data_IF_723498838689
#
_entry.id   IF_723498838689
#
_cell.length_a   1.000
_cell.length_b   1.000
_cell.length_c   1.000
_cell.angle_alpha   90.00
_cell.angle_beta   90.00
_cell.angle_gamma   90.00
#
_symmetry.space_group_name_H-M   'P 1'
#
loop_
_entity.id
_entity.type
_entity.pdbx_description
1 polymer ?
#
# COMPACT_ATOMS: atom_id res chain seq x y z
N UNK A 1 -6.69 -3.94 -3.29
CA UNK A 1 -5.73 -3.68 -4.53
C UNK A 1 -4.43 -4.27 -4.93
N UNK A 2 -3.49 -4.81 -4.24
CA UNK A 2 -2.60 -5.35 -3.92
C UNK A 2 -2.61 -6.70 -4.61
N UNK A 3 -3.80 -7.57 -4.20
CA UNK A 3 -4.18 -8.68 -4.79
C UNK A 3 -4.72 -8.80 -6.35
N UNK A 4 -4.84 -8.16 -7.03
CA UNK A 4 -5.49 -8.14 -8.20
C UNK A 4 -4.44 -7.29 -8.96
N UNK A 5 -3.46 -6.43 -8.25
CA UNK A 5 -2.32 -6.62 -9.44
C UNK A 5 -1.13 -7.07 -9.59
N UNK A 6 -1.18 -8.46 -7.81
CA UNK A 6 -0.17 -9.25 -7.96
C UNK A 6 -0.53 -10.20 -9.16
N UNK A 7 -2.19 -10.45 -8.95
CA UNK A 7 -2.68 -11.60 -10.33
C UNK A 7 -2.39 -10.91 -11.53
N UNK A 8 -2.74 -9.94 -11.62
CA UNK A 8 -2.55 -9.33 -13.30
C UNK A 8 -1.40 -9.43 -13.24
N UNK A 9 -0.07 -9.23 -12.59
CA UNK A 9 1.09 -9.59 -13.07
C UNK A 9 1.86 -10.94 -13.78
N UNK A 10 1.15 -11.86 -12.95
CA UNK A 10 1.54 -13.12 -13.37
C UNK A 10 0.38 -14.28 -13.94
N UNK A 11 -0.67 -13.86 -13.91
CA UNK A 11 -1.90 -14.41 -14.81
C UNK A 11 -1.35 -14.84 -16.10
N UNK A 12 -1.30 -16.45 -15.82
CA UNK A 12 -1.36 -17.10 -17.65
C UNK A 12 0.38 -17.19 -17.68
N UNK A 13 1.26 -16.77 -16.97
CA UNK A 13 2.52 -17.19 -16.94
C UNK A 13 3.02 -18.34 -16.48
N UNK A 14 3.73 -18.86 -17.36
CA UNK A 14 4.27 -20.65 -17.02
C UNK A 14 5.26 -20.34 -16.13
N UNK A 15 5.11 -21.49 -14.96
CA UNK A 15 6.42 -21.68 -13.74
C UNK A 15 6.20 -20.56 -12.85
N UNK A 16 4.77 -19.75 -12.70
CA UNK A 16 4.47 -19.53 -11.37
C UNK A 16 2.98 -19.65 -10.95
N UNK A 17 2.52 -19.74 -10.10
CA UNK A 17 1.35 -20.05 -9.54
C UNK A 17 1.10 -18.82 -8.55
N UNK A 18 0.15 -18.37 -8.72
CA UNK A 18 -0.24 -17.28 -7.39
C UNK A 18 -1.44 -17.55 -6.83
N UNK A 19 -0.94 -17.41 -5.16
CA UNK A 19 -2.33 -17.45 -3.95
C UNK A 19 -2.41 -16.17 -3.43
N UNK A 20 -3.79 -15.90 -3.25
CA UNK A 20 -4.10 -14.86 -3.20
C UNK A 20 -5.31 -14.70 -1.86
N UNK A 21 -4.80 -14.09 -1.12
CA UNK A 21 -6.00 -14.45 0.24
C UNK A 21 -6.09 -12.58 0.46
N UNK A 22 -7.99 -12.80 0.44
CA UNK A 22 -8.21 -11.49 0.89
C UNK A 22 -9.44 -11.56 1.82
N UNK A 23 -9.60 -10.44 2.89
CA UNK A 23 -11.11 -10.04 3.84
C UNK A 23 -12.03 -10.19 3.05
N UNK A 24 -12.79 -11.17 3.24
CA UNK A 24 -14.36 -11.41 2.75
C UNK A 24 -15.13 -9.79 3.38
N UNK A 25 -15.72 -9.64 2.56
CA UNK A 25 -16.84 -7.96 3.26
C UNK A 25 -15.96 -6.84 3.61
N UNK A 26 -14.55 -6.82 3.38
CA UNK A 26 -13.66 -5.75 3.87
C UNK A 26 -13.07 -5.27 2.70
N UNK A 27 -13.48 -5.47 1.18
CA UNK A 27 -13.01 -5.12 0.09
C UNK A 27 -13.91 -4.65 -0.91
N UNK A 28 -13.73 -3.79 -1.53
CA UNK A 28 -15.02 -3.15 -2.49
C UNK A 28 -15.33 -4.34 -3.44
N UNK A 29 -16.66 -4.48 -3.80
CA UNK A 29 -16.64 -5.35 -4.76
C UNK A 29 -16.22 -5.25 -6.16
N UNK A 30 -15.35 -3.96 -6.87
CA UNK A 30 -14.73 -3.97 -7.85
C UNK A 30 -13.61 -5.00 -7.69
N UNK A 31 -12.44 -4.31 -6.54
CA UNK A 31 -11.56 -5.21 -6.05
C UNK A 31 -11.62 -6.36 -5.85
N UNK A 32 -12.77 -7.00 -5.49
CA UNK A 32 -13.05 -8.60 -5.33
C UNK A 32 -13.09 -9.24 -6.40
N UNK A 33 -14.00 -8.47 -7.51
CA UNK A 33 -14.14 -9.14 -9.11
C UNK A 33 -12.81 -9.23 -9.76
N UNK A 34 -11.72 -7.84 -9.70
CA UNK A 34 -10.41 -7.79 -10.37
C UNK A 34 -9.44 -9.07 -10.05
N UNK A 35 -10.27 -9.88 -8.90
CA UNK A 35 -9.20 -10.91 -7.95
C UNK A 35 -9.73 -12.57 -8.51
N UNK A 36 -11.55 -12.16 -8.37
CA UNK A 36 -12.29 -13.93 -8.50
C UNK A 36 -12.53 -13.78 -9.97
N UNK A 37 -12.42 -13.13 -10.91
CA UNK A 37 -12.83 -13.14 -12.06
C UNK A 37 -11.26 -13.63 -13.00
N UNK A 38 -9.99 -13.43 -12.18
CA UNK A 38 -9.15 -14.31 -12.87
C UNK A 38 -9.24 -15.47 -13.16
N UNK A 39 -10.14 -16.48 -14.50
CA UNK A 39 -9.92 -17.68 -14.13
C UNK A 39 -8.32 -18.49 -14.64
N UNK A 40 -7.64 -17.99 -15.08
CA UNK A 40 -6.39 -19.09 -15.40
C UNK A 40 -5.72 -19.78 -14.71
N UNK A 41 -5.17 -21.11 -15.22
CA UNK A 41 -4.97 -21.94 -14.08
C UNK A 41 -4.05 -21.52 -12.89
N UNK A 42 -3.19 -20.65 -13.21
CA UNK A 42 -2.22 -20.40 -12.05
C UNK A 42 -2.84 -19.56 -11.20
N UNK A 43 -3.98 -19.38 -10.79
CA UNK A 43 -4.29 -18.10 -9.95
C UNK A 43 -5.50 -18.70 -9.50
N UNK A 44 -5.14 -18.72 -8.09
CA UNK A 44 -5.62 -19.43 -7.23
C UNK A 44 -6.32 -18.77 -5.87
N UNK A 45 -7.61 -18.09 -5.51
CA UNK A 45 -8.17 -16.68 -4.79
C UNK A 45 -8.81 -17.62 -3.71
N UNK A 46 -8.83 -17.09 -2.48
CA UNK A 46 -9.47 -17.22 -1.06
C UNK A 46 -9.90 -16.09 -0.91
N UNK A 47 -11.35 -16.08 -0.21
CA UNK A 47 -11.54 -15.22 0.14
C UNK A 47 -12.00 -15.55 2.17
N UNK A 48 -11.37 -15.06 2.97
CA UNK A 48 -10.75 -15.47 4.45
C UNK A 48 -12.01 -14.44 5.04
N UNK A 49 -12.55 -15.20 6.25
CA UNK A 49 -13.39 -14.30 6.95
C UNK A 49 -12.39 -13.48 8.13
N UNK A 50 -12.79 -12.19 9.04
CA UNK A 50 -12.06 -11.72 9.71
C UNK A 50 -11.46 -10.33 9.10
N UNK A 51 -10.48 -10.18 9.37
CA UNK A 51 -9.71 -8.81 9.12
C UNK A 51 -8.41 -9.30 7.78
N UNK A 52 -7.76 -8.06 6.90
CA UNK A 52 -6.11 -8.28 6.64
C UNK A 52 -5.14 -9.00 7.68
N UNK A 53 -5.17 -8.04 9.15
CA UNK A 53 -4.09 -8.78 10.15
C UNK A 53 -4.12 -10.84 10.50
N UNK A 54 -5.53 -10.60 10.75
CA UNK A 54 -5.98 -12.04 10.87
C UNK A 54 -5.53 -13.33 9.56
N UNK A 55 -5.50 -12.63 8.33
CA UNK A 55 -4.64 -13.47 7.38
C UNK A 55 -3.37 -13.22 6.91
N UNK A 56 -2.91 -12.54 7.67
CA UNK A 56 -1.36 -12.21 7.80
C UNK A 56 -1.10 -13.06 8.83
N UNK A 57 -1.23 -13.59 10.02
CA UNK A 57 -0.94 -14.71 10.68
C UNK A 57 -0.51 -15.89 10.30
N UNK A 58 -1.01 -16.67 9.41
CA UNK A 58 -1.21 -17.67 8.80
C UNK A 58 -0.01 -17.60 7.84
N UNK A 59 -0.58 -16.73 7.53
CA UNK A 59 0.99 -16.32 6.15
C UNK A 59 2.58 -16.38 6.61
N UNK A 60 2.45 -15.30 7.61
CA UNK A 60 3.67 -15.17 8.19
C UNK A 60 4.11 -16.57 8.67
N UNK A 61 3.70 -17.95 9.24
CA UNK A 61 3.49 -19.04 9.83
C UNK A 61 3.93 -19.72 8.72
N UNK A 62 3.54 -19.79 7.38
CA UNK A 62 3.78 -20.29 6.54
C UNK A 62 4.96 -19.73 5.90
N UNK A 63 5.88 -18.79 5.87
CA UNK A 63 6.85 -18.39 5.36
C UNK A 63 7.70 -18.54 6.28
N UNK A 64 7.52 -18.66 7.61
CA UNK A 64 8.26 -18.74 9.07
C UNK A 64 9.43 -20.55 8.48
N UNK A 65 8.56 -21.27 7.97
CA UNK A 65 8.76 -22.92 7.58
C UNK A 65 9.71 -22.68 6.38
N UNK A 66 11.00 -22.19 6.82
CA UNK A 66 12.20 -22.28 5.75
C UNK A 66 12.37 -23.84 4.94
N UNK A 67 11.48 -24.81 5.20
CA UNK A 67 11.76 -26.12 4.69
C UNK A 67 10.03 -26.21 3.28
N UNK A 68 9.07 -25.49 3.74
CA UNK A 68 8.19 -25.04 2.83
C UNK A 68 8.99 -24.33 1.87
N UNK A 69 9.27 -23.04 2.51
CA UNK A 69 9.91 -22.15 1.45
C UNK A 69 10.75 -22.95 0.27
N UNK A 70 11.79 -23.40 1.08
CA UNK A 70 13.10 -23.78 -0.34
C UNK A 70 12.58 -24.79 -1.43
N UNK A 71 11.05 -25.60 -0.51
CA UNK A 71 10.74 -26.96 -1.71
C UNK A 71 9.96 -26.35 -2.27
N UNK A 72 9.11 -25.92 -2.08
CA UNK A 72 8.45 -25.04 -3.25
C UNK A 72 8.35 -23.48 -3.44
N UNK A 73 9.58 -23.11 -3.67
CA UNK A 73 10.12 -21.78 -3.87
C UNK A 73 8.97 -20.64 -3.34
N UNK A 74 8.28 -20.45 -2.22
CA UNK A 74 7.45 -19.76 -2.11
C UNK A 74 8.08 -18.17 -1.98
N UNK A 75 7.35 -17.55 -2.49
CA UNK A 75 7.81 -15.58 -2.40
C UNK A 75 6.22 -14.86 -1.89
N UNK A 76 7.08 -13.89 -1.34
CA UNK A 76 5.68 -13.23 -0.99
C UNK A 76 5.77 -11.77 -1.76
N UNK A 77 4.55 -11.18 -2.79
CA UNK A 77 4.58 -10.32 -3.11
C UNK A 77 4.47 -8.76 -2.83
N UNK A 78 3.82 -9.53 -1.26
CA UNK A 78 3.64 -8.08 -0.36
C UNK A 78 4.74 -6.98 -0.36
N UNK A 79 4.53 -5.90 0.68
CA UNK A 79 5.36 -4.98 0.09
C UNK A 79 6.68 -4.97 1.23
N UNK A 80 6.77 -5.82 2.02
CA UNK A 80 7.75 -6.23 2.56
C UNK A 80 8.90 -6.67 1.76
N UNK A 81 8.63 -7.24 0.43
CA UNK A 81 10.10 -6.90 -0.65
C UNK A 81 10.14 -6.44 -1.15
N UNK A 82 11.37 -6.32 -1.49
CA UNK A 82 12.51 -5.19 -1.45
C UNK A 82 12.05 -4.63 -3.58
N UNK A 83 11.46 -5.06 -3.80
CA UNK A 83 11.77 -5.28 -5.30
C UNK A 83 10.47 -3.86 -5.63
N UNK A 84 9.47 -4.21 -4.67
CA UNK A 84 8.42 -2.98 -4.79
C UNK A 84 9.04 -1.63 -4.07
N UNK A 85 9.59 -1.74 -3.54
CA UNK A 85 10.40 -0.37 -3.12
C UNK A 85 11.31 -0.12 -4.12
N UNK A 86 12.12 -0.69 -4.93
CA UNK A 86 12.99 -0.64 -6.00
C UNK A 86 12.28 0.02 -7.16
N UNK A 87 11.01 -0.50 -7.41
CA UNK A 87 10.28 -0.23 -8.52
C UNK A 87 9.60 1.05 -8.43
N UNK A 88 9.24 1.79 -6.90
CA UNK A 88 8.61 2.50 -6.90
C UNK A 88 9.49 3.87 -6.83
N UNK A 89 11.15 4.10 -6.24
CA UNK A 89 12.07 4.68 -7.01
C UNK A 89 11.75 5.33 -8.62
N UNK A 90 11.36 4.60 -9.70
CA UNK A 90 11.50 5.10 -10.73
C UNK A 90 10.29 5.88 -11.10
N UNK A 91 8.84 5.98 -10.28
CA UNK A 91 7.83 7.15 -10.61
C UNK A 91 8.31 8.30 -9.89
N UNK A 92 8.77 8.10 -8.20
CA UNK A 92 9.32 9.23 -7.73
C UNK A 92 10.15 9.98 -8.98
N UNK A 93 11.55 9.62 -9.73
CA UNK A 93 12.32 10.07 -9.77
C UNK A 93 11.83 10.35 -11.51
N UNK A 94 10.42 10.09 -12.08
CA UNK A 94 10.44 10.35 -13.20
C UNK A 94 9.29 12.03 -12.81
N UNK A 95 8.32 11.81 -11.55
CA UNK A 95 8.00 12.62 -11.16
C UNK A 95 9.02 13.94 -10.98
N UNK A 96 10.06 13.76 -10.27
CA UNK A 96 11.03 15.13 -10.17
C UNK A 96 11.63 15.46 -11.64
N UNK A 97 12.09 14.60 -12.72
CA UNK A 97 12.38 15.11 -14.07
C UNK A 97 11.15 15.66 -14.75
N UNK A 98 10.03 15.45 -14.57
CA UNK A 98 8.74 16.42 -15.36
C UNK A 98 8.25 17.17 -14.39
N UNK A 99 8.58 18.00 -13.05
CA UNK A 99 7.29 18.48 -11.92
C UNK A 99 8.77 19.64 -11.32
N UNK A 100 10.08 19.36 -11.00
CA UNK A 100 10.99 20.10 -10.58
C UNK A 100 11.02 21.38 -11.18
N UNK A 101 10.80 21.23 -12.39
CA UNK A 101 11.68 22.34 -13.61
C UNK A 101 13.41 22.55 -13.76
N UNK A 102 14.09 20.90 -13.44
CA UNK A 102 15.28 20.94 -13.69
C UNK A 102 15.87 21.24 -15.15
N UNK A 103 14.83 21.34 -16.09
CA UNK A 103 15.67 21.50 -17.79
C UNK A 103 15.49 23.09 -17.49
N UNK A 104 15.12 23.98 -16.70
CA UNK A 104 15.01 25.31 -17.16
C UNK A 104 16.37 25.76 -15.97
N UNK A 105 16.93 25.03 -15.51
CA UNK A 105 18.42 25.31 -14.10
C UNK A 105 19.32 25.34 -14.69
N UNK A 106 19.34 26.93 -14.81
CA UNK A 106 21.00 27.41 -15.22
C UNK A 106 22.15 27.01 -13.91
N UNK A 107 22.76 26.06 -13.50
CA UNK A 107 23.94 26.15 -12.51
C UNK A 107 23.61 24.34 -12.22
N UNK A 108 24.36 24.55 -10.91
CA UNK A 108 24.35 22.95 -10.23
C UNK A 108 23.78 22.77 -9.09
N UNK A 109 23.00 23.71 -8.94
CA UNK A 109 21.65 23.22 -7.68
C UNK A 109 20.36 23.15 -8.17
N UNK A 110 20.25 22.22 -7.47
CA UNK A 110 19.27 20.70 -8.24
C UNK A 110 17.84 21.75 -6.89
N UNK A 111 16.73 22.26 -8.36
CA UNK A 111 15.33 22.87 -7.63
C UNK A 111 14.34 21.53 -6.62
N UNK A 112 14.26 21.95 -5.52
CA UNK A 112 13.19 21.23 -5.04
C UNK A 112 11.87 20.82 -4.96
N UNK A 113 11.33 19.20 -5.13
CA UNK A 113 10.19 18.93 -5.31
C UNK A 113 9.63 18.44 -3.98
N UNK A 114 8.15 18.71 -3.58
CA UNK A 114 7.61 18.44 -3.04
C UNK A 114 6.60 17.11 -3.55
N UNK A 115 6.98 15.93 -2.88
CA UNK A 115 5.84 15.08 -2.87
C UNK A 115 5.22 14.54 -1.43
N UNK A 116 3.57 14.38 -1.84
CA UNK A 116 2.25 14.05 -1.01
C UNK A 116 1.85 12.77 -1.18
N UNK A 117 2.54 12.49 -0.39
CA UNK A 117 2.08 10.27 -0.51
C UNK A 117 0.85 10.38 0.74
N UNK A 118 -0.42 9.66 -0.25
CA UNK A 118 -1.18 9.02 0.70
C UNK A 118 -0.55 7.76 1.40
N UNK A 119 -0.35 7.54 2.39
CA UNK A 119 0.49 6.88 3.48
C UNK A 119 -0.35 5.57 4.22
N UNK A 120 -0.33 4.58 3.88
CA UNK A 120 -0.45 3.38 4.98
C UNK A 120 0.79 2.55 5.47
N UNK A 121 1.25 1.44 4.82
CA UNK A 121 2.15 0.96 5.34
C UNK A 121 3.33 1.36 5.03
N UNK A 122 3.66 2.74 4.59
CA UNK A 122 4.83 3.50 4.06
C UNK A 122 5.90 2.95 2.96
N UNK A 123 5.47 2.21 2.19
CA UNK A 123 6.46 1.85 1.22
C UNK A 123 7.40 3.16 0.31
N UNK A 124 6.02 3.95 -0.33
CA UNK A 124 6.11 5.20 -1.18
C UNK A 124 6.88 5.98 -0.37
N UNK A 125 6.48 6.20 0.57
CA UNK A 125 7.77 7.26 1.52
C UNK A 125 9.04 6.86 2.30
N UNK A 126 9.51 5.19 2.05
CA UNK A 126 10.56 4.73 1.87
C UNK A 126 11.36 4.73 0.26
N UNK A 127 10.39 5.00 -0.35
CA UNK A 127 11.00 5.31 -1.41
C UNK A 127 11.63 6.42 -2.11
N UNK A 128 11.13 7.40 -1.37
CA UNK A 128 10.91 8.65 -1.34
C UNK A 128 12.37 9.18 -0.31
N UNK A 129 12.44 8.75 0.61
CA UNK A 129 13.59 8.79 1.74
C UNK A 129 15.15 8.30 0.90
N UNK A 130 14.93 6.78 0.23
CA UNK A 130 15.82 6.84 -0.45
C UNK A 130 16.12 7.21 -1.91
N UNK A 131 15.63 7.94 -2.35
CA UNK A 131 16.10 9.20 -3.71
C UNK A 131 16.48 10.17 -3.21
N UNK A 132 15.58 10.89 -2.12
CA UNK A 132 16.56 11.69 -1.01
C UNK A 132 18.39 11.44 -0.38
N UNK A 133 18.44 10.20 -0.24
CA UNK A 133 19.47 9.56 -0.18
C UNK A 133 20.80 9.51 -1.52
N UNK A 134 19.98 9.39 -2.30
CA UNK A 134 20.81 9.41 -3.69
C UNK A 134 20.34 10.74 -4.15
N UNK A 135 20.44 12.07 -3.75
CA UNK A 135 20.75 13.12 -4.07
C UNK A 135 19.26 13.60 -4.76
N UNK A 136 18.60 13.25 -4.34
CA UNK A 136 17.47 13.78 -5.59
C UNK A 136 16.74 15.09 -4.25
N UNK A 137 16.76 15.94 -4.77
CA UNK A 137 16.11 17.30 -3.35
C UNK A 137 14.57 17.08 -3.41
N UNK A 138 13.99 16.26 -2.54
CA UNK A 138 12.72 15.86 -2.50
C UNK A 138 12.03 16.45 -1.28
N UNK A 139 11.04 17.17 -0.83
CA UNK A 139 10.41 17.41 0.31
C UNK A 139 9.22 16.65 0.60
N UNK A 140 9.41 15.43 1.72
CA UNK A 140 8.28 14.52 1.68
C UNK A 140 7.42 14.46 2.62
N UNK A 141 5.68 14.32 2.35
CA UNK A 141 4.75 14.62 2.89
C UNK A 141 4.31 13.55 3.39
N UNK A 142 3.72 12.66 4.52
CA UNK A 142 2.99 11.64 4.33
C UNK A 142 1.65 12.01 4.90
N UNK A 143 0.57 11.67 4.27
CA UNK A 143 -0.92 12.47 4.43
C UNK A 143 -1.47 10.69 5.00
N UNK A 144 -2.00 10.62 5.88
CA UNK A 144 -2.58 9.70 6.59
C UNK A 144 -4.12 10.04 6.74
N UNK A 145 -4.77 9.24 6.54
CA UNK A 145 -6.39 9.26 7.08
C UNK A 145 -6.60 8.67 8.30
N UNK A 146 -7.34 8.75 9.58
CA UNK A 146 -7.90 8.73 10.65
C UNK A 146 -7.18 7.64 11.24
N UNK A 147 -6.38 6.71 10.95
CA UNK A 147 -5.07 5.50 11.22
C UNK A 147 -4.10 6.21 10.79
N UNK A 148 -3.47 6.94 12.02
CA UNK A 148 -2.38 8.28 12.05
C UNK A 148 -1.18 8.22 12.80
N UNK A 149 -0.55 6.30 12.93
CA UNK A 149 0.87 6.55 13.54
C UNK A 149 1.28 6.79 13.01
N UNK A 150 1.51 7.16 11.37
CA UNK A 150 2.98 7.66 11.03
C UNK A 150 2.70 9.03 11.01
N UNK A 151 2.16 10.03 11.23
CA UNK A 151 1.48 11.23 11.37
C UNK A 151 2.04 11.61 12.95
N UNK A 152 1.55 10.49 14.42
CA UNK A 152 1.66 10.98 15.20
C UNK A 152 3.32 10.79 15.47
N UNK A 153 4.45 9.68 15.08
CA UNK A 153 5.58 9.31 15.05
C UNK A 153 6.18 10.35 14.80
N UNK A 154 6.22 11.72 13.62
CA UNK A 154 6.62 12.61 13.03
C UNK A 154 6.41 13.63 13.68
N UNK A 155 5.37 14.14 13.96
CA UNK A 155 5.11 15.07 14.80
C UNK A 155 5.32 15.06 16.45
N UNK A 156 5.36 14.07 17.20
CA UNK A 156 5.81 13.72 18.48
C UNK A 156 6.83 12.52 18.99
N UNK A 157 7.09 11.74 17.85
CA UNK A 157 7.50 10.63 18.10
C UNK A 157 6.51 9.25 18.87
N UNK A 158 5.98 9.48 19.43
CA UNK A 158 5.16 8.69 19.10
C UNK A 158 4.74 7.56 17.87
N UNK A 159 4.89 6.41 18.06
CA UNK A 159 4.89 5.15 17.15
C UNK A 159 3.86 4.12 18.09
N UNK A 160 2.55 4.54 17.93
CA UNK A 160 1.97 3.43 18.57
C UNK A 160 0.78 2.84 18.05
N UNK A 161 0.20 1.92 17.82
CA UNK A 161 -1.04 1.48 17.17
C UNK A 161 -2.71 1.88 18.22
N UNK A 162 -3.24 2.07 17.39
CA UNK A 162 -4.77 2.35 18.51
C UNK A 162 -5.22 0.93 18.53
N UNK A 163 -6.18 0.68 19.79
CA UNK A 163 -6.85 -0.91 19.80
C UNK A 163 -7.64 -1.46 19.01
N UNK A 164 -8.52 -0.55 18.10
CA UNK A 164 -8.33 -0.79 16.80
C UNK A 164 -8.51 0.27 15.41
N UNK A 165 -8.18 -0.90 14.33
CA UNK A 165 -8.34 -0.08 13.02
C UNK A 165 -9.68 0.37 12.71
N UNK A 166 -9.62 2.07 12.18
CA UNK A 166 -11.05 2.93 11.72
C UNK A 166 -10.89 2.38 10.18
N UNK A 167 -12.44 2.10 10.48
CA UNK A 167 -12.89 2.05 8.59
C UNK A 167 -12.80 3.53 8.21
N UNK A 168 -12.25 3.68 7.08
CA UNK A 168 -11.84 4.93 6.64
C UNK A 168 -12.40 5.06 5.12
N UNK A 169 -13.15 6.26 4.14
CA UNK A 169 -13.56 6.15 2.75
C UNK A 169 -12.12 5.48 1.99
N UNK A 170 -10.83 6.20 2.98
CA UNK A 170 -9.64 5.73 2.14
C UNK A 170 -8.91 4.44 2.22
N UNK A 171 -9.83 3.39 2.70
CA UNK A 171 -9.66 1.98 3.06
C UNK A 171 -8.64 1.24 2.92
N UNK A 172 -7.73 1.53 1.90
CA UNK A 172 -5.87 0.97 1.69
C UNK A 172 -5.31 1.36 2.81
N UNK A 173 -5.40 2.27 3.16
CA UNK A 173 -4.60 3.10 4.32
C UNK A 173 -4.71 2.86 5.58
N UNK A 174 -6.26 2.47 5.42
CA UNK A 174 -6.31 1.67 7.05
C UNK A 174 -5.56 0.89 7.44
N UNK A 175 -4.68 1.52 8.33
CA UNK A 175 -3.02 0.17 8.54
C UNK A 175 -2.56 0.98 9.87
N UNK A 176 -2.65 0.18 11.03
CA UNK A 176 -2.05 0.79 12.15
C UNK A 176 -0.63 0.06 12.39
N UNK A 177 -0.42 -1.13 11.72
CA UNK A 177 1.27 -1.26 11.59
C UNK A 177 1.90 -0.50 10.04
N UNK A 178 2.34 0.65 9.91
CA UNK A 178 3.03 0.97 8.82
C UNK A 178 4.54 0.13 8.98
N UNK A 179 4.44 -1.03 8.45
CA UNK A 179 5.99 -1.84 8.50
C UNK A 179 7.03 -1.18 7.66
N UNK A 180 7.18 -0.54 6.28
CA UNK A 180 8.00 0.45 6.03
C UNK A 180 8.52 1.04 6.66
N UNK A 181 7.95 1.49 7.78
CA UNK A 181 8.47 2.70 8.72
C UNK A 181 10.07 2.40 9.26
N UNK A 182 10.12 0.88 9.38
CA UNK A 182 11.13 0.34 10.21
C UNK A 182 12.60 0.34 9.10
N UNK A 183 12.49 0.48 7.53
CA UNK A 183 12.97 0.92 6.42
C UNK A 183 14.14 2.37 7.13
N UNK A 184 12.83 3.18 7.06
CA UNK A 184 12.89 4.73 7.41
C UNK A 184 13.48 5.25 8.03
N UNK A 185 13.07 4.67 9.67
CA UNK A 185 14.32 4.53 10.54
C UNK A 185 15.72 4.11 10.68
N UNK A 186 15.68 2.69 9.90
CA UNK A 186 17.08 2.43 9.59
C UNK A 186 18.03 3.35 8.48
N UNK A 187 17.32 4.28 7.94
CA UNK A 187 17.59 5.02 6.57
C UNK A 187 18.18 6.27 7.37
N UNK A 188 17.65 6.21 8.70
CA UNK A 188 17.84 7.80 8.88
C UNK A 188 18.57 7.91 10.21
N UNK A 189 18.91 6.65 10.70
CA UNK A 189 19.39 6.17 12.03
C UNK A 189 21.08 6.13 11.47
N UNK A 190 21.11 5.65 10.32
CA UNK A 190 22.61 6.08 9.29
C UNK A 190 23.24 4.24 9.63
N UNK A 191 22.04 3.32 9.46
CA UNK A 191 22.36 2.09 9.19
C UNK A 191 22.44 1.48 10.77
N UNK A 192 22.06 2.15 11.98
CA UNK A 192 21.87 1.51 13.03
C UNK A 192 20.88 0.07 13.12
N UNK A 193 21.72 -0.83 12.92
CA UNK A 193 20.54 -2.43 12.49
C UNK A 193 20.95 -2.42 14.22
N UNK A 194 21.28 -1.82 15.25
CA UNK A 194 21.04 -2.68 16.28
C UNK A 194 19.70 -1.65 17.56
N UNK A 195 20.02 -0.56 17.38
CA UNK A 195 18.57 0.41 17.23
C UNK A 195 17.29 0.04 16.46
N UNK A 196 16.97 -0.08 15.75
CA UNK A 196 16.38 -0.39 15.02
C UNK A 196 15.35 -1.33 15.15
N UNK A 197 16.30 -2.64 15.38
CA UNK A 197 15.93 -3.86 15.95
C UNK A 197 15.12 -3.68 17.56
N UNK A 198 15.93 -2.87 18.12
CA UNK A 198 15.45 -2.72 20.17
C UNK A 198 13.79 -2.28 20.09
N UNK A 199 13.89 -1.50 18.74
CA UNK A 199 12.84 -0.50 18.87
C UNK A 199 11.80 -1.12 17.79
N UNK A 200 11.87 -2.32 16.86
CA UNK A 200 11.10 -2.63 16.15
C UNK A 200 10.50 -4.05 17.33
N UNK A 201 11.16 -4.77 17.86
CA UNK A 201 10.81 -5.68 18.96
C UNK A 201 10.09 -5.26 19.97
N UNK A 202 10.55 -3.78 20.62
CA UNK A 202 9.35 -3.27 21.89
C UNK A 202 8.02 -2.89 20.76
N UNK A 203 8.28 -2.29 19.78
CA UNK A 203 6.83 -2.26 18.74
C UNK A 203 6.41 -3.66 18.71
N UNK A 204 6.74 -4.82 18.06
CA UNK A 204 6.49 -5.64 18.00
C UNK A 204 5.58 -5.85 19.50
N UNK A 205 5.91 -6.34 20.47
CA UNK A 205 5.51 -6.90 22.03
C UNK A 205 4.53 -5.97 22.59
N UNK A 206 4.82 -4.75 22.52
CA UNK A 206 3.75 -3.75 23.32
C UNK A 206 2.62 -2.95 22.46
N UNK A 207 2.66 -3.12 21.01
CA UNK A 207 2.17 -2.20 20.27
C UNK A 207 2.18 -0.73 19.78
N UNK A 208 3.92 -0.45 21.10
CA UNK A 208 3.57 1.15 21.60
C UNK A 208 5.12 1.39 21.24
N UNK A 209 5.65 2.02 20.73
CA UNK A 209 7.30 2.53 21.27
C UNK A 209 7.43 3.91 20.99
N UNK A 210 8.29 4.57 21.45
CA UNK A 210 8.65 6.13 21.69
C UNK A 210 10.37 6.21 20.71
N UNK A 211 9.77 7.03 19.75
CA UNK A 211 11.24 7.12 19.01
C UNK A 211 12.15 7.89 19.82
N UNK A 212 13.58 7.76 19.60
CA UNK A 212 14.09 8.65 20.57
C UNK A 212 14.44 9.93 20.04
N UNK A 213 14.72 10.50 20.77
CA UNK A 213 14.28 12.03 20.65
C UNK A 213 16.20 12.30 19.23
N UNK A 214 17.31 11.87 19.05
CA UNK A 214 17.64 11.64 17.90
C UNK A 214 17.10 11.56 16.98
N UNK A 215 16.42 10.23 16.77
CA UNK A 215 15.70 9.72 15.59
C UNK A 215 14.44 10.70 15.23
N UNK A 216 13.92 11.05 16.19
CA UNK A 216 12.52 11.59 16.00
C UNK A 216 13.34 13.21 15.21
N UNK A 217 14.01 13.62 15.69
CA UNK A 217 14.42 14.71 14.96
C UNK A 217 15.37 14.81 13.93
N UNK A 218 16.05 13.38 13.28
CA UNK A 218 15.90 13.21 12.05
C UNK A 218 14.77 13.07 11.15
N UNK A 219 14.09 12.14 11.40
CA UNK A 219 12.72 12.08 10.82
C UNK A 219 11.94 13.43 10.44
N UNK A 220 11.16 14.36 11.71
CA UNK A 220 10.92 15.28 11.60
C UNK A 220 12.05 16.47 10.34
N UNK A 221 12.69 16.33 9.93
CA UNK A 221 13.62 16.97 9.51
C UNK A 221 13.46 16.61 7.94
N UNK A 222 13.01 15.32 7.87
CA UNK A 222 13.16 14.78 6.60
C UNK A 222 11.73 14.27 6.13
N UNK A 223 10.78 14.18 6.83
CA UNK A 223 9.28 13.94 6.87
C UNK A 223 8.53 15.04 7.20
N UNK A 224 7.39 15.53 6.64
CA UNK A 224 6.16 15.94 7.67
C UNK A 224 4.94 15.01 7.25
N UNK A 225 4.34 15.45 7.98
CA UNK A 225 2.60 14.62 7.84
C UNK A 225 1.34 15.17 8.35
N UNK A 226 0.64 14.94 7.76
CA UNK A 226 -0.49 15.21 8.17
C UNK A 226 -1.54 14.29 8.14
N UNK A 227 -2.84 14.38 8.87
CA UNK A 227 -4.04 13.61 9.02
C UNK A 227 -5.28 13.84 8.59
N UNK A 228 -6.13 13.47 7.76
CA UNK A 228 -7.37 13.92 7.26
C UNK A 228 -8.63 13.04 7.76
N UNK A 229 -9.59 13.61 8.12
CA UNK A 229 -11.21 12.69 8.34
C UNK A 229 -11.88 12.60 7.35
N UNK A 230 -12.50 11.65 7.05
CA UNK A 230 -13.72 11.35 5.66
C UNK A 230 -14.42 12.75 5.29
N UNK A 231 -15.04 13.60 6.36
CA UNK A 231 -15.17 14.61 6.21
C UNK A 231 -14.65 15.51 5.25
N UNK A 232 -13.21 15.74 5.57
CA UNK A 232 -12.16 16.38 4.76
C UNK A 232 -12.00 15.75 3.33
N UNK A 233 -11.86 13.94 3.42
CA UNK A 233 -11.62 13.87 1.91
C UNK A 233 -12.49 14.39 1.10
N UNK A 234 -14.04 13.68 1.33
CA UNK A 234 -15.37 14.09 1.00
C UNK A 234 -15.05 15.80 0.41
N UNK A 235 -14.84 16.79 1.13
CA UNK A 235 -14.67 18.02 0.52
C UNK A 235 -13.55 18.45 -0.30
N UNK A 236 -12.59 17.62 -0.19
CA UNK A 236 -10.98 17.74 -0.86
C UNK A 236 -11.79 17.13 -2.55
N UNK A 237 -12.40 16.31 -2.47
CA UNK A 237 -13.36 15.57 -3.62
C UNK A 237 -13.99 16.49 -4.44
N UNK A 238 -15.18 17.08 -3.48
CA UNK A 238 -15.66 18.23 -3.81
C UNK A 238 -15.03 19.28 -4.95
N UNK A 239 -13.84 19.82 -3.84
CA UNK A 239 -13.31 21.11 -4.40
C UNK A 239 -12.65 20.74 -5.52
N UNK A 240 -11.50 19.67 -5.58
CA UNK A 240 -10.85 19.34 -6.74
C UNK A 240 -12.04 19.35 -8.07
N UNK A 241 -13.31 18.85 -7.70
CA UNK A 241 -14.06 18.49 -9.21
C UNK A 241 -14.61 20.15 -9.38
N UNK A 242 -14.79 20.40 -8.17
CA UNK A 242 -15.04 22.41 -8.79
C UNK A 242 -14.25 23.02 -9.43
N UNK A 243 -13.00 22.76 -9.10
CA UNK A 243 -11.66 23.61 -9.37
C UNK A 243 -11.21 23.09 -10.80
N UNK A 244 -11.30 21.74 -11.06
CA UNK A 244 -10.16 21.56 -12.68
C UNK A 244 -11.40 20.10 -13.09
N UNK A 245 -12.86 19.53 -13.17
CA UNK A 245 -13.12 18.68 -12.77
C UNK A 245 -12.59 17.27 -13.38
N UNK A 246 -11.41 17.29 -12.06
CA UNK A 246 -10.59 16.19 -12.01
C UNK A 246 -11.36 15.20 -10.54
N UNK A 247 -11.75 13.81 -10.92
CA UNK A 247 -12.50 12.91 -10.29
C UNK A 247 -11.13 12.18 -9.58
N UNK A 248 -11.46 12.44 -8.00
CA UNK A 248 -10.59 12.20 -7.29
C UNK A 248 -10.77 10.94 -6.59
N UNK A 249 -10.02 9.66 -6.53
CA UNK A 249 -10.14 8.63 -5.35
C UNK A 249 -10.04 9.35 -4.46
N UNK A 250 -11.05 8.00 -3.22
CA UNK A 250 -10.72 9.18 -1.57
C UNK A 250 -9.35 8.99 -1.18
N UNK A 251 -8.21 8.21 -1.82
CA UNK A 251 -6.88 7.93 -1.10
C UNK A 251 -5.97 9.28 -2.09
N UNK A 252 -6.52 9.64 -3.30
CA UNK A 252 -5.36 10.66 -4.03
C UNK A 252 -6.12 12.18 -2.73
N UNK A 253 -7.28 11.91 -2.94
CA UNK A 253 -8.25 13.62 -1.75
C UNK A 253 -7.45 13.13 -0.63
N UNK A 254 -6.76 12.28 0.07
CA UNK A 254 -5.85 12.67 1.21
C UNK A 254 -4.76 12.98 0.90
N UNK A 255 -4.11 12.85 0.17
CA UNK A 255 -3.29 13.71 -0.06
C UNK A 255 -3.41 15.17 -0.85
N UNK A 256 -4.46 15.64 -1.44
CA UNK A 256 -5.04 16.54 -2.20
C UNK A 256 -5.26 17.33 -0.98
N UNK A 257 -5.97 16.85 -0.19
CA UNK A 257 -6.52 17.95 1.16
C UNK A 257 -5.00 18.92 1.64
N UNK A 258 -3.73 18.41 1.60
CA UNK A 258 -2.69 18.88 1.80
C UNK A 258 -2.38 20.06 0.73
N UNK A 259 -2.55 20.11 0.07
CA UNK A 259 -2.87 21.25 -1.74
C UNK A 259 -3.50 22.25 -1.47
N UNK A 260 -4.74 22.17 -0.94
CA UNK A 260 -5.64 22.91 0.16
C UNK A 260 -5.42 23.59 1.11
N UNK A 261 -5.00 23.19 1.78
CA UNK A 261 -4.72 23.34 3.34
C UNK A 261 -3.40 23.79 4.08
N UNK A 262 -1.86 23.70 2.74
CA UNK A 262 -0.63 24.08 2.95
C UNK A 262 -0.35 24.76 2.12
N UNK A 263 0.45 26.34 2.47
CA UNK A 263 0.50 26.52 0.89
C UNK A 263 2.14 25.80 0.23
N UNK A 264 2.41 26.06 -0.49
CA UNK A 264 3.22 25.67 -1.38
C UNK A 264 4.82 27.17 -1.06
N UNK A 265 6.10 26.61 -1.24
CA UNK A 265 6.91 27.36 -0.56
C UNK A 265 7.43 28.20 -2.19
N UNK A 266 7.76 29.23 -2.02
CA UNK A 266 7.98 30.23 -3.55
C UNK A 266 9.14 29.36 -4.36
N UNK A 267 8.61 28.94 -5.41
CA UNK A 267 9.44 28.32 -6.38
C UNK A 267 10.02 26.70 -6.45
N UNK A 268 8.80 26.60 -5.47
CA UNK A 268 8.84 24.35 -5.30
C UNK A 268 7.19 24.21 -6.25
N UNK A 269 7.45 23.32 -6.67
CA UNK A 269 6.60 22.29 -7.28
C UNK A 269 6.01 21.35 -6.78
N UNK A 270 4.94 21.03 -6.35
CA UNK A 270 4.30 19.93 -5.25
C UNK A 270 3.70 19.05 -6.13
N UNK A 271 4.22 17.53 -6.09
CA UNK A 271 3.43 16.27 -6.75
C UNK A 271 2.53 15.75 -5.77
N UNK A 272 1.41 15.38 -6.04
CA UNK A 272 0.62 14.93 -5.35
C UNK A 272 0.35 13.39 -5.81
N UNK A 273 0.25 12.43 -5.17
CA UNK A 273 0.29 10.67 -5.89
C UNK A 273 -0.56 10.45 -5.94
N UNK A 274 -1.24 10.45 -6.86
CA UNK A 274 -2.71 9.37 -7.06
C UNK A 274 -2.10 8.05 -7.56
N UNK A 275 -2.75 7.32 -6.26
CA UNK A 275 -3.09 5.91 -5.94
C UNK A 275 -3.75 4.94 -6.64
N UNK A 276 -4.63 5.42 -6.80
CA UNK A 276 -6.03 4.72 -7.46
C UNK A 276 -6.93 5.29 -8.54
N UNK A 277 -7.75 4.68 -9.17
CA UNK A 277 -8.72 5.48 -10.11
C UNK A 277 -9.96 5.09 -9.15
N UNK A 278 -10.65 6.62 -9.31
CA UNK A 278 -11.87 6.30 -8.20
C UNK A 278 -13.03 5.68 -8.79
N UNK A 279 -12.71 4.77 -9.76
CA UNK A 279 -13.70 3.72 -10.03
C UNK A 279 -13.91 2.22 -9.31
N UNK A 280 -12.88 2.52 -8.49
CA UNK A 280 -12.70 1.11 -7.66
C UNK A 280 -13.19 1.57 -6.28
N UNK A 281 -14.10 3.25 -6.04
CA UNK A 281 -14.43 3.47 -4.30
C UNK A 281 -15.71 4.42 -5.00
N UNK A 282 -16.30 3.70 -5.33
CA UNK A 282 -17.94 4.36 -6.16
C UNK A 282 -18.40 4.72 -4.82
N UNK A 283 -18.50 4.15 -3.75
CA UNK A 283 -19.30 4.84 -2.45
C UNK A 283 -18.66 6.02 -2.01
N UNK A 284 -17.48 6.27 -1.85
CA UNK A 284 -16.70 7.37 -2.09
C UNK A 284 -17.39 8.47 -2.48
N UNK A 285 -17.54 8.49 -3.93
CA UNK A 285 -17.82 8.94 -5.30
C UNK A 285 -19.17 9.95 -4.55
N UNK A 286 -20.17 8.48 -4.46
CA UNK A 286 -21.55 8.99 -4.34
C UNK A 286 -21.80 9.76 -3.02
N UNK A 287 -20.45 9.72 -1.58
CA UNK A 287 -20.48 10.46 -0.70
C UNK A 287 -20.44 11.92 -1.01
N UNK A 288 -19.77 12.40 -1.68
CA UNK A 288 -18.95 13.92 -2.16
C UNK A 288 -20.13 13.91 -3.45
N UNK A 289 -21.48 13.53 -3.44
CA UNK A 289 -22.74 14.02 -3.88
C UNK A 289 -21.57 13.92 -5.22
N UNK A 290 -20.61 13.16 -6.47
CA UNK A 290 -20.42 13.19 -7.58
C UNK A 290 -20.97 12.18 -8.34
N UNK A 291 -20.45 12.34 -9.49
CA UNK A 291 -21.33 10.74 -10.63
C UNK A 291 -19.73 10.26 -11.40
N UNK A 292 -19.76 8.97 -11.29
CA UNK A 292 -18.70 8.18 -12.21
C UNK A 292 -19.28 7.50 -13.16
N UNK A 293 -19.35 7.30 -14.36
CA UNK A 293 -19.65 6.21 -15.43
C UNK A 293 -18.47 5.56 -15.22
N UNK A 294 -18.97 4.00 -15.38
CA UNK A 294 -18.20 2.93 -15.01
C UNK A 294 -17.62 2.76 -16.63
N UNK A 295 -16.34 2.63 -16.69
CA UNK A 295 -16.02 2.37 -17.85
C UNK A 295 -16.48 0.73 -18.24
N UNK A 296 -16.88 0.78 -19.59
CA UNK A 296 -17.60 -0.76 -19.98
C UNK A 296 -16.37 -2.25 -19.67
N UNK A 297 -15.18 -1.64 -19.78
CA UNK A 297 -14.26 -2.64 -19.06
C UNK A 297 -15.31 -3.32 -17.50
N UNK A 298 -15.30 -1.97 -16.90
CA UNK A 298 -15.78 -2.48 -15.26
C UNK A 298 -17.41 -3.17 -15.26
N UNK A 299 -18.16 -2.82 -16.38
CA UNK A 299 -19.28 -3.04 -15.99
C UNK A 299 -19.28 -4.08 -16.59
N UNK A 300 -18.49 -5.22 -17.41
CA UNK A 300 -18.38 -6.33 -18.25
C UNK A 300 -18.06 -7.60 -17.07
N UNK A 301 -17.04 -6.73 -15.98
CA UNK A 301 -16.52 -7.17 -14.65
C UNK A 301 -17.44 -7.58 -14.02
N UNK A 302 -18.50 -6.96 -13.91
CA UNK A 302 -19.41 -7.48 -12.95
C UNK A 302 -20.20 -8.30 -13.20
N UNK A 303 -20.15 -9.07 -14.61
CA UNK A 303 -21.21 -10.01 -14.86
C UNK A 303 -19.98 -11.37 -15.35
N UNK A 304 -19.11 -11.11 -15.25
CA UNK A 304 -18.12 -12.57 -15.47
C UNK A 304 -18.39 -13.56 -14.58
N UNK A 305 -18.08 -14.64 -14.81
CA UNK A 305 -18.03 -15.63 -13.82
C UNK A 305 -16.77 -15.48 -12.75
N UNK A 306 -17.13 -16.02 -11.80
CA UNK A 306 -15.96 -15.74 -10.29
C UNK A 306 -15.55 -17.07 -9.92
N UNK A 307 -14.15 -17.26 -9.54
CA UNK A 307 -14.05 -18.38 -8.89
C UNK A 307 -12.91 -18.12 -7.45
N UNK A 308 -13.45 -18.64 -6.30
CA UNK A 308 -12.93 -18.08 -5.15
C UNK A 308 -12.98 -19.46 -4.22
N UNK A 309 -12.25 -19.74 -3.41
CA UNK A 309 -12.33 -20.83 -2.21
C UNK A 309 -12.52 -19.54 -0.79
N UNK A 310 -13.55 -20.80 -0.08
CA UNK A 310 -13.32 -20.05 0.86
C UNK A 310 -12.66 -20.33 2.81
N UNK A 311 -12.03 -19.14 3.12
CA UNK A 311 -11.21 -19.62 4.38
C UNK A 311 -12.46 -19.04 5.91
N UNK A 312 -13.23 -20.39 6.11
CA UNK A 312 -14.47 -20.02 7.38
C UNK A 312 -13.57 -19.66 8.71
N UNK A 313 -14.05 -19.19 9.75
CA UNK A 313 -13.82 -18.91 11.16
C UNK A 313 -13.87 -20.17 11.46
N UNK A 314 -12.77 -20.46 12.30
CA UNK A 314 -12.93 -21.72 13.42
C UNK A 314 -11.81 -22.88 12.16
N UNK A 315 -11.99 -22.31 11.08
CA UNK A 315 -11.19 -23.19 9.85
C UNK A 315 -9.53 -23.14 10.82
N UNK A 316 -8.46 -24.09 10.22
CA UNK A 316 -6.90 -24.13 10.05
C UNK A 316 -6.74 -23.22 8.85
N UNK A 317 -6.48 -22.23 8.22
CA UNK A 317 -6.12 -21.41 7.36
C UNK A 317 -4.35 -22.03 6.83
N UNK A 318 -3.59 -21.77 8.06
CA UNK A 318 -2.54 -22.33 7.93
C UNK A 318 -2.38 -23.72 7.28
N UNK A 319 -2.83 -24.48 7.78
CA UNK A 319 -3.46 -26.05 7.56
C UNK A 319 -3.88 -25.89 5.79
N UNK A 320 -5.01 -25.47 5.73
CA UNK A 320 -5.67 -25.59 4.27
C UNK A 320 -4.94 -24.68 2.93
N UNK A 321 -3.72 -23.51 3.36
CA UNK A 321 -3.03 -23.17 2.42
C UNK A 321 -1.88 -23.83 2.55
N UNK A 322 -1.53 -24.22 3.13
CA UNK A 322 -0.30 -25.61 3.09
C UNK A 322 -0.48 -26.41 1.93
N UNK A 323 -1.66 -27.05 2.20
CA UNK A 323 -2.30 -28.35 1.63
C UNK A 323 -2.87 -27.97 -0.14
N UNK A 324 -3.05 -26.68 -0.38
CA UNK A 324 -3.21 -26.11 -0.99
C UNK A 324 -2.13 -25.58 -1.97
N UNK A 325 -0.98 -25.51 -1.44
CA UNK A 325 0.35 -25.18 -2.12
C UNK A 325 1.24 -26.25 -2.47
N UNK A 326 1.18 -27.52 -1.59
CA UNK A 326 1.34 -28.87 -2.12
C UNK A 326 0.76 -29.73 -2.91
N UNK A 327 -0.62 -29.78 -2.84
CA UNK A 327 -1.37 -29.76 -3.68
C UNK A 327 -0.85 -29.28 -5.53
N UNK A 328 -0.75 -27.92 -5.97
CA UNK A 328 -0.72 -27.30 -6.92
C UNK A 328 0.81 -27.46 -7.27
N UNK A 329 1.75 -27.56 -6.45
CA UNK A 329 2.89 -28.44 -6.86
C UNK A 329 3.21 -29.64 -7.59
N UNK A 330 2.07 -30.37 -6.75
CA UNK A 330 2.39 -31.61 -7.64
C UNK A 330 1.36 -32.23 -8.45
N UNK A 331 0.44 -30.77 -9.07
CA UNK A 331 -0.15 -30.96 -9.83
C UNK A 331 0.70 -30.42 -11.17
N UNK A 332 1.72 -29.88 -10.48
CA UNK A 332 2.67 -28.97 -11.93
C UNK A 332 4.00 -29.59 -12.11
N UNK A 333 4.55 -30.75 -10.86
CA UNK A 333 5.38 -31.63 -11.60
C UNK A 333 4.91 -33.01 -12.19
N UNK A 334 3.41 -32.95 -12.21
CA UNK A 334 2.84 -33.92 -13.56
C UNK A 334 2.50 -33.36 -14.53
N UNK A 335 3.22 -32.28 -14.64
CA UNK A 335 2.76 -31.22 -16.00
C UNK A 335 1.12 -30.88 -16.19
N UNK A 336 -0.07 -30.99 -15.08
CA UNK A 336 -1.13 -31.29 -15.48
C UNK A 336 -1.47 -29.40 -14.98
N UNK A 337 -2.59 -29.51 -15.27
CA UNK A 337 -3.39 -28.18 -15.13
C UNK A 337 -4.37 -28.65 -13.90
N UNK A 338 -4.31 -27.66 -12.80
CA UNK A 338 -5.04 -27.48 -11.50
C UNK A 338 -6.28 -27.58 -11.59
N UNK A 339 -7.29 -26.64 -12.24
CA UNK A 339 -8.39 -26.77 -12.31
C UNK A 339 -8.96 -27.40 -13.44
N UNK A 340 -8.55 -28.17 -14.23
CA UNK A 340 -8.96 -29.14 -15.44
C UNK A 340 -9.51 -29.77 -14.58
N UNK A 341 -10.92 -30.29 -15.05
CA UNK A 341 -12.20 -31.08 -14.26
C UNK A 341 -11.88 -32.35 -14.87
#
# INVERSE_FOLDING_TARGET
DTGGSAIRSVCGLQGLDVVVVFPRGRITSIQERQMTTSLEDNVHVFAADGSSDDIDVPLRRLFADQDLVKRHGLMSLNSVNWVRILVQLAHFLYAYLQLSGIEQVKGHVLPSLEVVVPTGGAGNIAAGCILKQMGVPLRLVAMVNRNDTVHRAVESGDFSMADSVKKTLASAIDIQDPYNMERVFWLLSGGDSALVKRLMEEFQDSHRTVLPGALHKKLSSVLSAGSVTDEGIVETMQKCWQDSRYLLCPHTAVAVWHHYHCPLRPGESRCCIATASPVKFQEAVHRAGLTLELPEGMQRLKKMRTRCAKLEEGMDWESQLRERIEHIRSVRERGELYYSA
#
